data_IF_049719155114
#
_entry.id   IF_049719155114
#
_cell.length_a   1.000
_cell.length_b   1.000
_cell.length_c   1.000
_cell.angle_alpha   90.00
_cell.angle_beta   90.00
_cell.angle_gamma   90.00
#
_symmetry.space_group_name_H-M   'P 1'
#
loop_
_entity.id
_entity.type
_entity.pdbx_description
1 polymer ?
#
# COMPACT_ATOMS: atom_id res chain seq x y z
N UNK A 1 -5.21 -9.56 -16.06
CA UNK A 1 -5.12 -9.10 -14.55
C UNK A 1 -6.27 -9.19 -13.62
N UNK A 2 -7.35 -8.26 -14.50
CA UNK A 2 -8.58 -8.37 -13.47
C UNK A 2 -9.31 -9.44 -13.16
N UNK A 3 -8.97 -10.60 -14.53
CA UNK A 3 -10.23 -11.66 -14.34
C UNK A 3 -9.01 -12.38 -13.37
N UNK A 4 -7.54 -12.69 -13.20
CA UNK A 4 -6.78 -13.53 -12.33
C UNK A 4 -7.27 -12.97 -10.85
N UNK A 5 -7.17 -11.67 -10.51
CA UNK A 5 -7.87 -11.11 -9.50
C UNK A 5 -9.21 -11.32 -9.04
N UNK A 6 -9.84 -11.81 -10.07
CA UNK A 6 -11.87 -12.20 -9.84
C UNK A 6 -11.33 -13.67 -9.23
N UNK A 7 -10.40 -14.39 -9.57
CA UNK A 7 -10.42 -16.23 -10.19
C UNK A 7 -10.08 -16.41 -8.39
N UNK A 8 -8.91 -15.53 -7.90
CA UNK A 8 -8.09 -15.76 -6.74
C UNK A 8 -8.97 -14.91 -5.52
N UNK A 9 -10.01 -14.62 -5.83
CA UNK A 9 -11.05 -13.48 -4.96
C UNK A 9 -10.24 -12.44 -4.01
N UNK A 10 -9.74 -11.96 -4.73
CA UNK A 10 -9.02 -10.84 -4.52
C UNK A 10 -10.02 -9.51 -4.67
N UNK A 11 -10.79 -9.31 -5.82
CA UNK A 11 -11.82 -8.95 -5.93
C UNK A 11 -13.05 -9.60 -6.33
N UNK A 12 -14.57 -8.97 -6.74
CA UNK A 12 -15.47 -8.95 -6.63
C UNK A 12 -16.27 -7.63 -7.47
N UNK A 13 -17.60 -7.84 -8.11
CA UNK A 13 -18.16 -7.16 -8.71
C UNK A 13 -18.93 -6.38 -7.84
N UNK A 14 -19.35 -5.42 -7.50
CA UNK A 14 -19.60 -4.60 -6.81
C UNK A 14 -20.66 -3.64 -7.23
N UNK A 15 -21.97 -2.89 -6.55
CA UNK A 15 -22.59 -1.88 -6.57
C UNK A 15 -22.69 -1.13 -5.77
N UNK A 16 -21.55 0.03 -5.53
CA UNK A 16 -21.37 0.52 -4.28
C UNK A 16 -21.85 2.18 -4.55
N UNK A 17 -22.03 2.69 -3.79
CA UNK A 17 -22.26 4.24 -3.87
C UNK A 17 -20.57 5.32 -4.41
N UNK A 18 -19.63 4.30 -3.72
CA UNK A 18 -18.64 4.97 -3.86
C UNK A 18 -17.48 4.40 -5.19
N UNK A 19 -16.53 5.02 -5.76
CA UNK A 19 -15.58 4.29 -6.76
C UNK A 19 -14.16 5.16 -6.53
N UNK A 20 -13.36 4.86 -6.93
CA UNK A 20 -11.99 5.05 -6.90
C UNK A 20 -11.50 5.00 -8.35
N UNK A 21 -10.91 5.91 -9.11
CA UNK A 21 -10.70 5.54 -10.61
C UNK A 21 -9.18 4.56 -10.42
N UNK A 22 -9.55 3.80 -11.85
CA UNK A 22 -7.99 3.40 -12.13
C UNK A 22 -7.28 3.80 -12.54
N UNK A 23 -5.68 3.68 -11.93
CA UNK A 23 -4.72 4.35 -12.97
C UNK A 23 -3.76 3.32 -13.17
N UNK A 24 -3.59 3.04 -14.35
CA UNK A 24 -2.89 1.48 -14.80
C UNK A 24 -0.95 2.57 -15.12
N UNK A 25 -0.32 2.11 -14.49
CA UNK A 25 1.43 2.39 -14.41
C UNK A 25 1.90 1.66 -14.90
N UNK A 26 2.95 1.68 -15.94
CA UNK A 26 3.52 0.88 -16.90
C UNK A 26 5.27 1.14 -15.58
N UNK A 27 5.05 -0.28 -15.73
CA UNK A 27 6.90 -0.53 -14.75
C UNK A 27 7.53 -0.62 -15.96
N UNK A 28 8.90 -0.95 -15.27
CA UNK A 28 10.58 -0.62 -16.13
C UNK A 28 10.59 -1.85 -16.85
N UNK A 29 10.05 -2.92 -16.50
CA UNK A 29 10.10 -4.13 -17.23
C UNK A 29 9.42 -4.61 -18.58
N UNK A 30 8.37 -3.48 -18.68
CA UNK A 30 7.45 -3.34 -19.47
C UNK A 30 5.93 -3.92 -19.63
N UNK A 31 5.49 -4.32 -17.93
CA UNK A 31 4.34 -4.81 -17.87
C UNK A 31 3.90 -3.71 -16.97
N UNK A 32 2.30 -3.95 -17.26
CA UNK A 32 1.39 -2.75 -16.74
C UNK A 32 1.26 -3.46 -15.20
N UNK A 33 1.00 -2.32 -14.22
CA UNK A 33 0.38 -2.99 -13.16
C UNK A 33 -0.75 -2.08 -12.96
N UNK A 34 -2.50 -2.70 -12.40
CA UNK A 34 -3.43 -2.25 -11.79
C UNK A 34 -2.89 -0.94 -10.66
N UNK A 35 -3.16 0.30 -10.97
CA UNK A 35 -3.30 0.61 -9.31
C UNK A 35 -4.53 1.48 -9.35
N UNK A 36 -5.20 1.80 -8.02
CA UNK A 36 -6.03 2.55 -7.79
C UNK A 36 -6.15 3.70 -6.48
N UNK A 37 -6.92 5.14 -7.74
CA UNK A 37 -6.01 6.65 -6.82
C UNK A 37 -6.67 6.38 -5.54
N UNK A 38 -6.89 6.12 -4.75
CA UNK A 38 -7.44 6.40 -3.12
C UNK A 38 -7.20 7.54 -2.51
N UNK A 39 -6.57 8.56 -2.96
CA UNK A 39 -6.42 9.82 -2.51
C UNK A 39 -7.41 10.05 -1.92
N UNK A 40 -8.51 10.47 -2.54
CA UNK A 40 -9.53 11.28 -1.81
C UNK A 40 -10.33 10.12 -0.51
N UNK A 41 -10.35 8.90 -1.10
CA UNK A 41 -10.66 8.14 0.57
C UNK A 41 -9.46 8.09 1.48
N UNK A 42 -8.30 8.17 1.02
CA UNK A 42 -7.21 8.23 2.56
C UNK A 42 -7.01 9.65 2.98
N UNK A 43 -7.97 10.66 2.31
CA UNK A 43 -8.24 11.67 3.27
C UNK A 43 -9.05 12.26 4.10
N UNK A 44 -10.45 11.27 3.91
CA UNK A 44 -11.51 10.82 4.80
C UNK A 44 -11.73 10.23 5.78
N UNK A 45 -10.25 9.04 5.61
CA UNK A 45 -9.51 8.00 6.57
C UNK A 45 -8.58 8.39 7.98
N UNK A 46 -9.13 8.28 8.79
CA UNK A 46 -7.87 8.49 9.90
C UNK A 46 -6.98 8.12 9.74
N UNK A 47 -6.06 8.76 10.08
CA UNK A 47 -4.32 8.21 10.10
C UNK A 47 -4.28 6.67 10.94
N UNK A 48 -3.92 5.77 10.92
CA UNK A 48 -3.39 4.74 12.40
C UNK A 48 -1.83 5.12 12.67
N UNK A 49 -1.70 5.25 13.84
CA UNK A 49 -0.50 5.36 14.53
C UNK A 49 0.41 4.39 13.68
N UNK A 50 1.89 4.67 13.37
CA UNK A 50 2.66 4.16 12.61
C UNK A 50 3.43 3.10 13.68
N UNK A 51 3.56 1.84 13.66
CA UNK A 51 4.42 0.62 14.33
C UNK A 51 5.78 0.69 14.11
N UNK A 52 6.00 1.07 12.93
CA UNK A 52 7.25 0.50 12.53
C UNK A 52 7.82 2.20 12.28
N UNK A 53 9.24 2.13 12.92
CA UNK A 53 10.15 3.08 13.38
C UNK A 53 10.96 3.31 12.42
N UNK A 54 10.87 5.03 12.29
CA UNK A 54 12.19 5.32 11.29
C UNK A 54 13.31 4.68 10.62
N UNK A 55 14.01 4.80 9.97
CA UNK A 55 15.50 4.70 9.77
C UNK A 55 16.79 4.95 10.79
N UNK A 56 16.64 6.01 10.97
CA UNK A 56 16.90 6.46 12.15
C UNK A 56 16.90 5.81 13.54
N UNK A 57 15.55 6.14 14.01
CA UNK A 57 15.59 5.32 15.26
C UNK A 57 15.87 3.76 15.09
N UNK A 58 15.37 2.81 14.66
CA UNK A 58 16.16 1.98 14.19
C UNK A 58 17.33 1.38 14.40
N UNK A 59 18.04 2.45 13.37
CA UNK A 59 19.32 2.54 13.08
C UNK A 59 19.91 3.19 15.26
N UNK A 60 19.87 3.95 15.48
CA UNK A 60 20.00 4.50 16.98
C UNK A 60 19.61 2.94 18.02
N UNK A 61 18.25 2.30 18.18
CA UNK A 61 18.27 1.40 19.05
C UNK A 61 19.12 -0.11 18.19
N UNK A 62 19.66 -0.04 17.16
CA UNK A 62 20.61 -1.03 16.85
C UNK A 62 22.01 -1.08 17.50
N UNK A 63 22.66 0.11 17.48
CA UNK A 63 23.65 0.49 17.93
C UNK A 63 23.60 0.38 19.42
N UNK A 64 22.67 0.90 20.15
CA UNK A 64 22.39 1.59 21.66
C UNK A 64 22.48 -0.23 22.52
N UNK A 65 21.73 -1.39 21.44
CA UNK A 65 21.70 -2.55 21.82
C UNK A 65 23.12 -3.39 21.58
N UNK A 66 23.74 -3.06 20.57
CA UNK A 66 24.89 -3.35 20.32
C UNK A 66 25.93 -3.36 21.68
N UNK A 67 26.22 -1.70 21.60
CA UNK A 67 26.87 -1.21 22.89
C UNK A 67 26.55 -1.89 24.34
N UNK A 68 25.78 -2.32 24.88
CA UNK A 68 25.06 -3.09 25.64
C UNK A 68 25.51 -3.87 25.88
N UNK A 69 26.20 -4.84 24.94
CA UNK A 69 27.07 -6.36 25.03
C UNK A 69 28.47 -6.36 25.59
#
# INVERSE_FOLDING_TARGET
MIHQLESQGVVSKTHSPFNSPIWPVRKSDGDWRLTVDYRALNEVTPPLSAAVLDMLELQYELESKAAKR
#
